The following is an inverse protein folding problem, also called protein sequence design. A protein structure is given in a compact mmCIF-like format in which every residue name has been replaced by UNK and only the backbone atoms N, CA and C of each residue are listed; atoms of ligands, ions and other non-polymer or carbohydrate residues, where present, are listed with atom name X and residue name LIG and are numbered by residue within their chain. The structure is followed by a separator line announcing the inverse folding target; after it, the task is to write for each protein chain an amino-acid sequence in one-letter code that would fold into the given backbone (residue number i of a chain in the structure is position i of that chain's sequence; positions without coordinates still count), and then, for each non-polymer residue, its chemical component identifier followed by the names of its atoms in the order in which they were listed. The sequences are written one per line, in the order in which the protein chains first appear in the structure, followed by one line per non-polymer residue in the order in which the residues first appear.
data_IF_352199415112
#
_entry.id   IF_352199415112
#
_cell.length_a   1.000
_cell.length_b   1.000
_cell.length_c   1.000
_cell.angle_alpha   90.00
_cell.angle_beta   90.00
_cell.angle_gamma   90.00
#
_symmetry.space_group_name_H-M   'P 1'
#
loop_
_entity.id
_entity.type
_entity.pdbx_description
1 polymer ?
#
# COMPACT_ATOMS: atom_id res chain seq x y z
N UNK A 1 32.50 3.46 -0.36
CA UNK A 1 31.42 3.96 -1.35
C UNK A 1 29.88 3.38 -0.95
N UNK A 2 29.61 3.91 -0.39
CA UNK A 2 28.17 2.92 -0.15
C UNK A 2 27.84 2.41 -1.45
N UNK A 3 27.61 1.13 -2.18
CA UNK A 3 26.50 0.55 -2.65
C UNK A 3 25.27 1.74 -3.41
N UNK A 4 24.70 2.28 -4.11
CA UNK A 4 24.13 3.07 -3.76
C UNK A 4 22.68 1.44 -4.21
N UNK A 5 21.63 1.05 -3.45
CA UNK A 5 21.48 0.14 -3.75
C UNK A 5 19.57 -0.17 -4.20
N UNK A 6 19.69 -0.66 -4.90
CA UNK A 6 18.33 -0.27 -6.16
C UNK A 6 17.29 0.43 -5.46
N UNK A 7 16.24 1.48 -5.99
CA UNK A 7 15.08 1.92 -4.97
C UNK A 7 14.29 1.13 -5.58
N UNK A 8 13.27 0.76 -4.85
CA UNK A 8 11.33 0.06 -5.45
C UNK A 8 10.79 1.03 -4.38
N UNK A 9 9.49 1.28 -5.20
CA UNK A 9 8.36 1.88 -4.65
C UNK A 9 7.49 1.67 -5.17
N UNK A 10 6.14 1.30 -4.22
CA UNK A 10 4.84 1.40 -4.74
C UNK A 10 3.76 1.92 -4.11
N UNK A 11 2.91 2.28 -4.68
CA UNK A 11 1.62 2.74 -4.06
C UNK A 11 0.46 2.43 -4.63
N UNK A 12 -0.53 2.23 -3.59
CA UNK A 12 -1.95 1.71 -3.99
C UNK A 12 -2.80 2.80 -3.24
N UNK A 13 -3.76 3.06 -4.30
CA UNK A 13 -4.89 3.59 -3.74
C UNK A 13 -6.28 3.24 -4.28
N UNK A 14 -7.03 3.58 -3.42
CA UNK A 14 -8.39 3.01 -3.13
C UNK A 14 -8.97 4.22 -2.79
N UNK A 15 -10.68 3.82 -3.79
CA UNK A 15 -11.36 5.11 -3.55
C UNK A 15 -12.69 4.06 -2.99
N UNK A 16 -13.34 4.77 -1.92
CA UNK A 16 -14.88 4.22 -1.34
C UNK A 16 -15.68 5.18 -1.73
N UNK A 17 -16.85 5.03 -2.70
CA UNK A 17 -17.82 5.81 -2.91
C UNK A 17 -19.07 5.27 -1.61
N UNK A 18 -19.41 6.49 -0.74
CA UNK A 18 -20.06 6.23 0.29
C UNK A 18 -21.56 6.68 -0.03
N UNK A 19 -22.13 6.79 -1.31
CA UNK A 19 -23.12 7.60 -1.45
C UNK A 19 -23.14 9.07 -1.21
N UNK A 20 -24.02 9.56 -1.37
CA UNK A 20 -24.34 11.19 -0.71
C UNK A 20 -23.45 12.24 -0.84
N UNK A 21 -22.63 12.20 -2.44
CA UNK A 21 -21.79 12.82 -2.63
C UNK A 21 -20.63 13.10 -1.50
N UNK A 22 -20.31 11.90 -1.20
CA UNK A 22 -19.12 11.41 -0.02
C UNK A 22 -18.35 10.17 -0.55
N UNK A 23 -17.05 9.91 -0.07
CA UNK A 23 -16.11 9.18 -0.62
C UNK A 23 -15.00 9.13 -0.09
N UNK A 24 -14.41 7.89 0.47
CA UNK A 24 -13.33 7.76 1.06
C UNK A 24 -12.12 7.14 0.48
N UNK A 25 -10.93 7.55 0.62
CA UNK A 25 -9.73 7.97 -0.27
C UNK A 25 -8.41 7.28 0.44
N UNK A 26 -8.07 6.12 0.38
CA UNK A 26 -6.68 5.89 1.04
C UNK A 26 -5.70 5.66 0.33
N UNK A 27 -5.17 6.31 0.57
CA UNK A 27 -3.31 5.82 -0.73
C UNK A 27 -2.35 5.61 0.58
N UNK A 28 -1.64 4.51 0.07
CA UNK A 28 -0.70 3.92 0.78
C UNK A 28 0.40 3.41 -0.17
N UNK A 29 1.71 3.90 0.65
CA UNK A 29 2.89 3.75 -0.36
C UNK A 29 4.18 3.35 0.41
N UNK A 30 5.21 2.60 0.08
CA UNK A 30 6.29 2.09 0.84
C UNK A 30 7.22 2.06 -0.55
N UNK A 31 8.76 2.73 0.20
CA UNK A 31 9.91 2.81 -0.59
C UNK A 31 10.54 1.75 0.19
N UNK A 32 11.55 0.71 -0.52
CA UNK A 32 12.41 -0.37 -0.05
C UNK A 32 13.63 -0.12 -1.02
N UNK A 33 14.98 -0.72 -0.48
CA UNK A 33 15.65 -1.11 -1.57
C UNK A 33 15.64 -2.61 -1.81
N UNK A 34 16.06 -3.16 -2.88
CA UNK A 34 16.59 -4.52 -3.51
C UNK A 34 17.10 -5.01 -2.51
N UNK A 35 17.16 -5.91 -2.21
CA UNK A 35 17.96 -6.73 -0.25
C UNK A 35 18.74 -7.61 -1.71
N UNK A 36 20.22 -7.82 -1.11
CA UNK A 36 20.82 -9.04 -1.57
C UNK A 36 20.64 -10.64 -2.21
N UNK A 37 19.56 -10.86 -1.63
CA UNK A 37 18.75 -12.32 -1.72
C UNK A 37 17.64 -12.30 -2.78
N UNK A 38 16.98 -11.11 -3.30
CA UNK A 38 15.96 -10.83 -4.46
C UNK A 38 16.84 -10.46 -5.03
N UNK A 39 15.89 -10.44 -6.72
CA UNK A 39 15.71 -9.27 -7.56
C UNK A 39 14.71 -8.36 -7.37
N UNK A 40 14.78 -7.47 -8.54
CA UNK A 40 14.03 -6.08 -8.52
C UNK A 40 12.43 -6.93 -8.59
N UNK A 41 12.30 -7.63 -9.26
CA UNK A 41 10.87 -8.37 -9.26
C UNK A 41 10.15 -9.36 -8.19
N UNK A 42 11.08 -9.78 -7.45
CA UNK A 42 10.78 -9.99 -6.25
C UNK A 42 10.52 -9.19 -5.35
N UNK A 43 11.66 -8.28 -5.03
CA UNK A 43 11.62 -7.26 -4.23
C UNK A 43 10.17 -5.98 -4.42
N UNK A 44 9.93 -5.69 -5.99
CA UNK A 44 8.68 -5.22 -6.49
C UNK A 44 7.19 -6.00 -5.63
N UNK A 45 7.38 -7.59 -5.93
CA UNK A 45 6.87 -8.07 -5.67
C UNK A 45 5.97 -8.23 -3.57
N UNK A 46 7.21 -8.07 -3.03
CA UNK A 46 7.43 -8.14 -1.80
C UNK A 46 6.24 -6.64 -1.02
N UNK A 47 7.27 -6.16 -1.80
CA UNK A 47 6.71 -4.39 -1.22
C UNK A 47 4.82 -4.38 -1.86
N UNK A 48 4.36 -4.69 -2.89
CA UNK A 48 3.22 -4.87 -3.41
C UNK A 48 2.35 -5.50 -2.70
N UNK A 49 2.66 -6.79 -2.17
CA UNK A 49 1.56 -7.69 -0.93
C UNK A 49 1.82 -7.21 0.12
N UNK A 50 2.71 -6.59 0.82
CA UNK A 50 2.78 -5.32 1.74
C UNK A 50 1.75 -4.14 1.67
N UNK A 51 2.03 -3.44 0.48
CA UNK A 51 0.98 -2.28 0.65
C UNK A 51 -0.22 -2.73 0.25
N UNK A 52 -0.73 -3.61 -0.79
CA UNK A 52 -1.98 -4.33 -0.71
C UNK A 52 -2.96 -5.21 0.59
N UNK A 53 -2.30 -5.43 1.15
CA UNK A 53 -2.30 -6.01 2.67
C UNK A 53 -3.16 -4.41 3.27
N UNK A 54 -1.57 -3.72 3.80
CA UNK A 54 -2.59 -2.84 4.63
C UNK A 54 -3.59 -1.75 4.03
N UNK A 55 -3.54 -1.57 2.59
CA UNK A 55 -5.16 -0.77 2.21
C UNK A 55 -5.80 -1.92 2.58
N UNK A 56 -6.18 -3.49 2.13
CA UNK A 56 -7.90 -4.08 2.66
C UNK A 56 -7.69 -3.75 4.12
N UNK A 57 -6.75 -3.77 5.15
CA UNK A 57 -6.68 -3.43 6.40
C UNK A 57 -7.66 -1.83 6.81
N UNK A 58 -6.85 -1.23 6.09
CA UNK A 58 -7.30 0.35 6.56
C UNK A 58 -8.69 0.90 6.01
N UNK A 59 -9.09 -0.37 4.50
CA UNK A 59 -10.41 -0.08 4.33
C UNK A 59 -11.43 -0.89 5.03
N UNK A 60 -11.12 -1.98 5.79
CA UNK A 60 -12.27 -3.05 6.52
C UNK A 60 -11.56 -2.04 7.80
N UNK A 61 -11.06 -1.09 8.54
CA UNK A 61 -11.04 -0.58 9.72
C UNK A 61 -11.92 0.77 9.46
N UNK A 62 -11.96 1.40 8.46
CA UNK A 62 -12.74 2.70 8.09
C UNK A 62 -14.13 2.24 7.77
N UNK A 63 -14.84 1.16 6.78
CA UNK A 63 -15.83 0.78 6.98
C UNK A 63 -16.19 0.07 8.10
N UNK A 64 -15.80 -0.35 9.33
CA UNK A 64 -16.35 -0.48 10.36
C UNK A 64 -16.62 1.28 11.46
N UNK A 65 -15.52 1.73 10.93
CA UNK A 65 -15.37 3.20 11.55
C UNK A 65 -17.26 3.52 11.49
N UNK A 66 -17.56 3.30 10.03
CA UNK A 66 -18.86 3.86 9.45
C UNK A 66 -19.78 3.34 9.95
N UNK A 67 -20.01 2.15 10.19
CA UNK A 67 -21.20 1.15 11.12
C UNK A 67 -21.63 1.59 12.10
N UNK A 68 -20.52 2.19 13.23
CA UNK A 68 -20.74 2.02 14.41
C UNK A 68 -21.13 3.61 15.04
N UNK A 69 -21.68 4.61 13.85
CA UNK A 69 -22.48 5.70 13.71
C UNK A 69 -23.68 5.72 13.58
#
# INVERSE_FOLDING_TARGET
MEKESTKVSATLGYTLNLGNFQSLRVDLGVVDNVRDNENIDDAMNRIYDFVESKVVEKVNEAKAALVEE
#
